data_IF_439421208036
#
_entry.id   IF_439421208036
#
_cell.length_a   1.000
_cell.length_b   1.000
_cell.length_c   1.000
_cell.angle_alpha   90.00
_cell.angle_beta   90.00
_cell.angle_gamma   90.00
#
_symmetry.space_group_name_H-M   'P 1'
#
loop_
_entity.id
_entity.type
_entity.pdbx_description
1 polymer ?
#
# COMPACT_ATOMS: atom_id res chain seq x y z
N UNK A 1 -2.89 -4.13 -21.98
CA UNK A 1 -4.07 -4.03 -21.57
C UNK A 1 -4.09 -3.71 -20.28
N UNK A 2 -4.68 -3.12 -19.55
CA UNK A 2 -4.88 -3.25 -18.34
C UNK A 2 -5.68 -3.29 -17.77
N UNK A 3 -6.24 -3.46 -16.14
CA UNK A 3 -7.12 -3.87 -15.31
C UNK A 3 -7.58 -3.22 -14.25
N UNK A 4 -8.65 -2.95 -13.75
CA UNK A 4 -9.11 -2.22 -12.88
C UNK A 4 -9.67 -3.03 -11.61
N UNK A 5 -8.69 -3.20 -10.46
CA UNK A 5 -8.50 -4.30 -9.63
C UNK A 5 -9.73 -3.62 -8.65
N UNK A 6 -11.14 -4.09 -8.08
CA UNK A 6 -12.21 -3.60 -7.44
C UNK A 6 -11.57 -3.96 -5.90
N UNK A 7 -12.04 -3.14 -4.90
CA UNK A 7 -11.39 -3.20 -3.65
C UNK A 7 -12.62 -4.15 -2.92
N UNK A 8 -11.91 -5.82 -2.09
CA UNK A 8 -13.02 -6.41 -2.09
C UNK A 8 -12.43 -7.04 -0.39
N UNK A 9 -13.80 -8.04 0.31
CA UNK A 9 -13.29 -7.99 1.79
C UNK A 9 -11.92 -8.80 2.25
N UNK A 10 -11.28 -9.32 1.37
CA UNK A 10 -9.68 -9.59 1.43
C UNK A 10 -8.93 -8.27 1.77
N UNK A 11 -9.46 -7.41 1.05
CA UNK A 11 -8.30 -6.43 0.95
C UNK A 11 -8.51 -5.73 2.57
N UNK A 12 -9.87 -5.46 3.16
CA UNK A 12 -9.63 -5.17 4.69
C UNK A 12 -8.92 -5.22 5.76
N UNK A 13 -8.41 -6.99 5.98
CA UNK A 13 -7.56 -6.90 6.74
C UNK A 13 -6.24 -6.48 6.69
N UNK A 14 -5.69 -6.62 5.05
CA UNK A 14 -4.09 -5.92 4.77
C UNK A 14 -4.15 -4.44 5.46
N UNK A 15 -5.23 -3.82 4.74
CA UNK A 15 -5.80 -2.36 4.89
C UNK A 15 -5.30 -1.69 6.41
N UNK A 16 -6.21 -2.64 7.52
CA UNK A 16 -5.98 -2.71 8.70
C UNK A 16 -4.41 -3.00 9.50
N UNK A 17 -3.63 -3.59 8.55
CA UNK A 17 -2.54 -4.32 8.87
C UNK A 17 -1.66 -2.80 8.16
N UNK A 18 -1.37 -2.60 7.37
CA UNK A 18 -1.15 -1.20 6.66
C UNK A 18 -1.02 -0.23 8.00
N UNK A 19 -2.20 0.16 7.93
CA UNK A 19 -2.56 1.24 9.12
C UNK A 19 -2.00 1.25 10.59
N UNK A 20 -2.30 -0.17 11.01
CA UNK A 20 -1.79 -0.17 12.52
C UNK A 20 0.03 -0.16 12.10
N UNK A 21 0.68 -0.77 11.67
CA UNK A 21 1.87 -0.71 10.93
C UNK A 21 2.69 0.90 11.10
N UNK A 22 1.78 1.60 9.99
CA UNK A 22 2.54 3.55 10.02
C UNK A 22 2.14 3.54 11.18
N UNK A 23 1.03 3.67 11.99
CA UNK A 23 1.24 4.06 13.15
C UNK A 23 1.77 4.07 14.24
N UNK A 24 2.68 2.72 14.30
CA UNK A 24 3.45 2.25 15.52
C UNK A 24 4.27 2.57 15.19
N UNK A 25 4.83 2.99 13.49
CA UNK A 25 6.60 3.21 13.78
C UNK A 25 5.81 5.09 13.38
N UNK A 26 5.20 5.93 14.11
CA UNK A 26 5.06 7.04 14.05
C UNK A 26 5.23 8.00 12.92
N UNK A 27 4.67 7.40 11.68
CA UNK A 27 4.34 7.52 10.02
C UNK A 27 2.82 7.31 10.05
N UNK A 28 1.95 7.51 10.21
CA UNK A 28 0.56 7.47 9.90
C UNK A 28 0.53 8.20 7.89
N UNK A 29 -0.09 6.89 7.39
CA UNK A 29 0.10 6.42 6.53
C UNK A 29 -1.34 7.48 5.48
N UNK A 30 -1.46 8.15 4.48
CA UNK A 30 -3.32 8.69 4.18
C UNK A 30 -4.22 7.15 4.04
N UNK A 31 -5.21 7.52 4.24
CA UNK A 31 -6.38 6.40 4.23
C UNK A 31 -6.47 5.92 2.19
N UNK A 32 -6.14 6.56 2.02
CA UNK A 32 -6.61 5.89 0.21
C UNK A 32 -5.10 5.55 -0.34
N UNK A 33 -3.93 5.88 0.20
CA UNK A 33 -2.74 5.23 0.01
C UNK A 33 -2.12 3.78 0.77
N UNK A 34 -3.14 3.71 2.02
CA UNK A 34 -3.44 2.82 2.93
C UNK A 34 -3.85 1.79 1.77
N UNK A 35 -4.97 2.01 1.26
CA UNK A 35 -5.83 1.29 0.24
C UNK A 35 -5.01 0.96 -0.98
N UNK A 36 -4.04 1.56 -1.30
CA UNK A 36 -3.57 1.13 -3.19
C UNK A 36 -2.39 0.45 -2.24
N UNK A 37 -1.43 0.32 -0.74
CA UNK A 37 -0.42 -0.28 -0.49
C UNK A 37 -1.25 -1.79 -0.12
N UNK A 38 -2.48 -1.81 -0.11
CA UNK A 38 -3.37 -3.24 0.61
C UNK A 38 -3.46 -3.73 -0.60
N UNK A 39 -4.05 -3.10 -1.75
CA UNK A 39 -3.96 -3.79 -3.37
C UNK A 39 -2.89 -4.65 -3.71
N UNK A 40 -2.25 -3.80 -3.12
CA UNK A 40 -0.42 -3.97 -4.20
C UNK A 40 0.08 -5.47 -3.43
N UNK A 41 -0.28 -5.19 -1.94
CA UNK A 41 0.47 -6.32 -1.39
C UNK A 41 -0.38 -7.96 -1.75
N UNK A 42 -2.00 -7.43 -1.68
CA UNK A 42 -2.77 -8.66 -1.91
C UNK A 42 -2.42 -9.51 -3.10
N UNK A 43 -2.01 -8.53 -3.91
CA UNK A 43 -1.74 -9.13 -5.54
C UNK A 43 -0.60 -9.12 -5.76
N UNK A 44 0.59 -8.98 -5.01
CA UNK A 44 1.95 -9.00 -4.57
C UNK A 44 2.65 -8.17 -6.13
N UNK A 45 1.83 -7.12 -6.28
CA UNK A 45 2.42 -6.26 -7.37
C UNK A 45 3.02 -4.99 -6.75
N UNK A 46 4.10 -4.79 -8.15
CA UNK A 46 5.08 -3.37 -7.79
C UNK A 46 4.01 -2.09 -7.48
N UNK A 47 3.94 -1.58 -6.40
CA UNK A 47 3.58 0.06 -6.38
C UNK A 47 4.87 1.24 -7.28
N UNK A 48 3.97 1.86 -8.27
CA UNK A 48 4.48 2.80 -9.07
C UNK A 48 4.16 3.99 -8.07
N UNK A 49 5.22 4.66 -7.81
CA UNK A 49 5.02 6.23 -7.06
C UNK A 49 5.79 7.10 -7.57
N UNK A 50 5.54 8.50 -7.25
CA UNK A 50 6.30 9.34 -7.00
C UNK A 50 6.43 9.86 -5.25
N UNK A 51 5.43 9.46 -4.28
CA UNK A 51 5.53 9.45 -3.30
C UNK A 51 6.10 8.41 -2.27
N UNK A 52 7.23 7.77 -3.00
CA UNK A 52 7.55 6.71 -2.30
C UNK A 52 8.10 6.37 -0.78
N UNK A 53 8.28 8.18 0.13
CA UNK A 53 8.24 7.89 1.21
C UNK A 53 7.24 7.78 2.54
N UNK A 54 5.72 7.67 1.33
CA UNK A 54 5.00 7.36 2.51
C UNK A 54 4.32 5.82 2.58
N UNK A 55 5.06 5.15 1.60
CA UNK A 55 5.33 3.90 1.77
C UNK A 55 6.07 3.47 2.44
N UNK A 56 7.41 4.16 2.73
CA UNK A 56 8.42 3.02 2.89
C UNK A 56 8.36 2.52 4.44
N UNK A 57 7.50 2.69 5.06
CA UNK A 57 7.13 1.59 6.57
C UNK A 57 7.00 0.54 6.12
N UNK A 58 5.85 0.36 4.94
CA UNK A 58 5.16 -1.40 4.99
C UNK A 58 6.45 -2.27 4.14
N UNK A 59 6.57 -3.29 4.91
CA UNK A 59 7.57 -4.25 4.59
C UNK A 59 6.62 -5.35 3.28
N UNK A 60 7.25 -5.63 2.73
CA UNK A 60 7.32 -6.66 1.24
C UNK A 60 6.27 -6.01 0.24
N UNK A 61 5.90 -4.45 0.10
CA UNK A 61 5.83 -3.49 -0.83
C UNK A 61 7.07 -3.11 -1.76
N UNK A 62 6.82 -3.75 -2.65
CA UNK A 62 7.88 -3.66 -3.94
C UNK A 62 7.52 -1.73 -4.06
N UNK A 63 8.52 -0.99 -4.01
CA UNK A 63 8.35 0.51 -4.89
C UNK A 63 8.76 0.85 -5.92
N UNK A 64 8.32 1.05 -6.98
CA UNK A 64 8.91 1.31 -7.97
C UNK A 64 9.14 3.10 -8.40
N UNK A 65 9.94 4.03 -8.46
CA UNK A 65 9.86 5.25 -8.52
C UNK A 65 10.68 5.64 -10.16
N UNK A 66 10.58 6.56 -10.54
CA UNK A 66 11.47 7.30 -11.47
C UNK A 66 12.15 8.35 -10.51
N UNK A 67 13.57 8.61 -10.54
CA UNK A 67 13.99 9.71 -10.21
C UNK A 67 13.84 10.76 -10.95
#
# INVERSE_FOLDING_TARGET
MGAIIPIDDQACPIWAGVRRLCRQVGRPIAQNDAWIAATALQYNLPLVTHNAKDFAPIANLQLITTR
#
